data_IF_358567724664
#
_entry.id   IF_358567724664
#
_cell.length_a   1.000
_cell.length_b   1.000
_cell.length_c   1.000
_cell.angle_alpha   90.00
_cell.angle_beta   90.00
_cell.angle_gamma   90.00
#
_symmetry.space_group_name_H-M   'P 1'
#
loop_
_entity.id
_entity.type
_entity.pdbx_description
1 polymer ?
#
# COMPACT_ATOMS: atom_id res chain seq x y z
N UNK A 1 -3.55 -2.11 11.83
CA UNK A 1 -3.54 -2.14 10.22
C UNK A 1 -3.39 -3.89 9.96
N UNK A 2 -4.52 -4.29 8.70
CA UNK A 2 -3.76 -5.66 8.32
C UNK A 2 -2.61 -5.84 7.84
N UNK A 3 -1.84 -6.31 8.21
CA UNK A 3 -0.52 -6.61 8.09
C UNK A 3 0.54 -6.30 7.51
N UNK A 4 1.43 -5.86 8.49
CA UNK A 4 2.83 -5.02 7.63
C UNK A 4 3.32 -6.31 6.29
N UNK A 5 4.25 -4.94 6.04
CA UNK A 5 5.08 -5.92 4.84
C UNK A 5 6.06 -6.30 5.91
N UNK A 6 6.36 -7.98 5.91
CA UNK A 6 7.53 -8.91 6.34
C UNK A 6 8.39 -9.66 5.12
N UNK A 7 9.69 -9.29 5.51
CA UNK A 7 10.88 -9.46 4.93
C UNK A 7 12.45 -9.91 5.43
N UNK A 8 13.25 -10.65 5.62
CA UNK A 8 12.68 -11.88 4.41
C UNK A 8 11.68 -12.91 5.52
N UNK A 9 10.60 -13.64 4.24
CA UNK A 9 9.86 -14.81 4.78
C UNK A 9 10.64 -15.94 4.95
N UNK A 10 10.77 -16.47 6.17
CA UNK A 10 11.58 -18.09 6.50
C UNK A 10 10.21 -19.05 5.50
N UNK A 11 11.39 -20.07 5.18
CA UNK A 11 10.23 -21.00 4.83
C UNK A 11 10.10 -21.01 3.54
N UNK A 12 9.90 -19.93 2.71
CA UNK A 12 10.32 -20.24 1.33
C UNK A 12 10.47 -21.01 0.38
N UNK A 13 9.84 -21.77 -0.65
CA UNK A 13 10.60 -22.19 -1.74
C UNK A 13 11.22 -21.76 -2.73
N UNK A 14 10.72 -20.12 -2.85
CA UNK A 14 11.49 -19.14 -3.87
C UNK A 14 12.14 -18.40 -2.74
N UNK A 15 13.28 -17.63 -3.61
CA UNK A 15 14.60 -16.67 -2.64
C UNK A 15 13.56 -15.73 -2.53
N UNK A 16 13.96 -15.20 -1.13
CA UNK A 16 13.24 -13.97 -0.89
C UNK A 16 14.43 -12.40 -1.81
N UNK A 17 15.06 -12.93 -2.32
CA UNK A 17 15.92 -11.58 -3.02
C UNK A 17 16.34 -12.18 -4.65
N UNK A 18 16.02 -11.22 -5.32
CA UNK A 18 16.50 -10.76 -6.81
C UNK A 18 17.54 -10.36 -6.86
N UNK A 19 18.45 -10.97 -7.73
CA UNK A 19 20.04 -10.45 -8.10
C UNK A 19 20.09 -8.83 -9.02
N UNK A 20 20.53 -7.81 -8.52
CA UNK A 20 20.92 -6.93 -9.42
C UNK A 20 21.83 -7.29 -10.62
N UNK A 21 21.28 -7.08 -11.69
CA UNK A 21 21.80 -7.52 -12.80
C UNK A 21 21.32 -6.46 -14.26
N UNK A 22 21.68 -5.99 -14.96
CA UNK A 22 21.02 -5.49 -16.24
C UNK A 22 19.55 -5.49 -16.94
N UNK A 23 19.43 -6.94 -16.56
CA UNK A 23 18.28 -7.59 -17.37
C UNK A 23 17.40 -7.35 -16.02
N UNK A 24 17.55 -7.73 -14.80
CA UNK A 24 16.49 -7.23 -13.62
C UNK A 24 16.51 -5.87 -13.05
N UNK A 25 17.38 -4.99 -12.90
CA UNK A 25 17.24 -3.25 -13.09
C UNK A 25 15.95 -3.12 -13.32
N UNK A 26 15.69 -3.32 -14.19
CA UNK A 26 14.09 -2.57 -14.88
C UNK A 26 12.89 -2.97 -14.04
N UNK A 27 13.04 -3.73 -12.89
CA UNK A 27 11.99 -4.31 -12.30
C UNK A 27 12.16 -3.91 -10.94
N UNK A 28 13.71 -3.65 -10.68
CA UNK A 28 13.89 -3.17 -9.00
C UNK A 28 13.11 -1.46 -8.91
N UNK A 29 13.00 -1.33 -7.42
CA UNK A 29 12.52 0.10 -7.16
C UNK A 29 13.81 0.94 -5.99
N UNK A 30 14.24 2.20 -5.87
CA UNK A 30 14.99 2.56 -5.11
C UNK A 30 14.38 2.25 -3.74
N UNK A 31 15.38 1.86 -2.20
CA UNK A 31 14.43 1.98 -1.45
C UNK A 31 13.97 2.91 -0.82
N UNK A 32 12.45 3.38 -0.14
CA UNK A 32 12.13 4.24 -0.15
C UNK A 32 10.47 3.92 0.41
N UNK A 33 9.66 5.13 1.08
CA UNK A 33 8.45 4.52 1.07
C UNK A 33 7.32 4.31 -0.10
N UNK A 34 6.55 3.24 0.43
CA UNK A 34 6.02 3.03 -0.75
C UNK A 34 4.54 2.35 0.01
N UNK A 35 3.00 2.55 -0.95
CA UNK A 35 2.40 2.16 -0.16
C UNK A 35 1.58 0.92 -1.45
N UNK A 36 1.18 -0.21 -0.77
CA UNK A 36 1.11 -1.19 -1.46
C UNK A 36 0.05 -1.85 -0.95
N UNK A 37 -0.45 -2.13 -2.48
CA UNK A 37 -2.15 -2.76 -1.97
C UNK A 37 -2.13 -3.92 -2.84
N UNK A 38 -2.47 -5.16 -2.33
CA UNK A 38 -2.60 -6.77 -2.47
C UNK A 38 -3.41 -6.67 -3.75
N UNK A 39 -3.41 -7.47 -4.87
CA UNK A 39 -3.88 -7.46 -6.47
C UNK A 39 -5.11 -8.76 -5.73
N UNK A 40 -4.63 -9.94 -5.21
CA UNK A 40 -5.49 -10.99 -5.24
C UNK A 40 -6.79 -10.70 -3.87
N UNK A 41 -7.91 -10.87 -4.49
CA UNK A 41 -8.89 -10.89 -3.06
C UNK A 41 -9.89 -11.21 -3.43
N UNK A 42 -10.68 -12.11 -3.21
CA UNK A 42 -11.79 -12.67 -3.66
C UNK A 42 -13.03 -11.51 -2.74
N UNK A 43 -14.11 -11.69 -3.33
CA UNK A 43 -15.22 -10.70 -3.18
C UNK A 43 -15.97 -11.37 -1.82
N UNK A 44 -15.46 -12.57 -0.98
CA UNK A 44 -16.08 -12.41 0.00
C UNK A 44 -15.36 -12.69 1.12
N UNK A 45 -14.34 -11.88 1.06
CA UNK A 45 -13.19 -11.33 1.75
C UNK A 45 -14.18 -10.24 2.67
N UNK A 46 -13.33 -10.24 3.99
CA UNK A 46 -14.22 -8.86 4.80
C UNK A 46 -13.79 -7.29 3.45
N UNK A 47 -12.31 -7.18 3.77
CA UNK A 47 -11.92 -6.36 2.76
C UNK A 47 -11.44 -6.92 1.44
N UNK A 48 -11.55 -6.00 0.44
CA UNK A 48 -11.45 -6.48 -1.11
C UNK A 48 -9.83 -4.95 -0.78
N UNK A 49 -9.67 -3.83 -0.65
CA UNK A 49 -8.66 -3.16 -0.52
C UNK A 49 -7.90 -3.71 0.72
N UNK A 50 -6.59 -4.11 0.65
CA UNK A 50 -5.61 -4.25 1.71
C UNK A 50 -4.80 -3.71 1.28
N UNK A 51 -4.05 -2.44 2.16
CA UNK A 51 -2.74 -1.26 1.61
C UNK A 51 -2.33 -1.91 3.04
N UNK A 52 -0.49 -2.10 2.60
CA UNK A 52 0.40 -1.65 3.61
C UNK A 52 1.76 -0.73 3.33
N UNK A 53 2.22 -0.33 4.15
CA UNK A 53 3.38 0.94 3.61
C UNK A 53 4.63 -0.23 3.37
N UNK A 54 5.31 -0.13 2.67
CA UNK A 54 7.24 -0.82 3.07
C UNK A 54 7.55 0.52 3.31
N UNK A 55 8.47 0.41 4.18
CA UNK A 55 9.24 0.89 5.31
C UNK A 55 11.16 0.98 4.59
N UNK A 56 12.10 1.76 4.46
CA UNK A 56 12.91 1.98 3.98
C UNK A 56 14.15 1.08 5.34
N UNK A 57 13.59 1.07 6.19
CA UNK A 57 14.19 0.64 7.86
C UNK A 57 13.88 -1.23 7.84
N UNK A 58 13.03 -1.68 6.95
CA UNK A 58 13.05 -3.42 6.70
C UNK A 58 13.83 -3.93 6.07
N UNK A 59 14.59 -3.07 5.43
CA UNK A 59 15.44 -3.51 4.53
C UNK A 59 17.13 -3.54 4.62
N UNK A 60 17.19 -2.61 5.76
CA UNK A 60 18.66 -2.66 6.12
C UNK A 60 19.18 -1.62 5.15
N UNK A 61 20.47 -2.24 4.81
CA UNK A 61 21.42 -1.09 3.83
C UNK A 61 21.15 -1.43 1.94
N UNK A 62 19.72 -2.21 1.81
CA UNK A 62 19.49 -2.31 0.45
C UNK A 62 19.03 -1.13 0.14
N UNK A 63 19.87 -0.42 -1.49
CA UNK A 63 19.58 0.18 -2.17
C UNK A 63 18.54 0.10 -3.13
N UNK A 64 17.82 -1.09 -3.30
CA UNK A 64 16.99 -1.29 -4.08
C UNK A 64 15.92 -2.41 -3.97
N UNK A 65 14.86 -2.50 -3.87
CA UNK A 65 13.90 -3.07 -3.55
C UNK A 65 12.94 -4.08 -4.88
N UNK A 66 12.99 -5.21 -5.17
CA UNK A 66 12.29 -6.04 -5.94
C UNK A 66 11.09 -6.78 -5.29
N UNK A 67 9.97 -5.64 -5.68
CA UNK A 67 8.19 -6.08 -5.13
C UNK A 67 7.44 -6.69 -6.22
N UNK A 68 6.85 -7.69 -5.57
CA UNK A 68 6.47 -9.02 -6.08
C UNK A 68 5.31 -8.15 -6.61
N UNK A 69 5.12 -9.29 -8.00
CA UNK A 69 3.77 -8.73 -8.82
C UNK A 69 2.64 -8.86 -8.40
N UNK A 70 2.78 -9.72 -7.35
CA UNK A 70 1.14 -9.51 -6.72
C UNK A 70 0.82 -8.25 -5.89
N UNK A 71 1.46 -7.58 -5.89
CA UNK A 71 1.11 -6.20 -4.88
C UNK A 71 1.10 -4.74 -6.48
N UNK A 72 0.05 -4.24 -6.31
CA UNK A 72 0.16 -2.55 -7.01
C UNK A 72 0.80 -1.92 -6.39
N UNK A 73 1.90 -1.15 -6.80
CA UNK A 73 2.38 -0.47 -6.05
C UNK A 73 2.07 1.30 -6.61
N UNK A 74 2.11 2.22 -5.29
CA UNK A 74 1.60 3.65 -5.46
C UNK A 74 3.66 4.06 -5.44
N UNK A 75 3.98 5.12 -6.62
CA UNK A 75 5.30 5.57 -6.81
C UNK A 75 5.10 6.73 -7.64
N UNK A 76 5.78 7.51 -7.26
CA UNK A 76 6.35 8.92 -8.42
C UNK A 76 7.47 8.42 -9.40
N UNK A 77 7.22 8.39 -10.42
CA UNK A 77 8.28 8.03 -11.40
C UNK A 77 9.36 6.80 -10.81
N UNK A 78 8.74 5.90 -10.35
CA UNK A 78 9.38 4.41 -9.95
C UNK A 78 10.22 4.97 -8.87
N UNK A 79 10.05 6.15 -8.33
CA UNK A 79 10.70 6.22 -6.90
C UNK A 79 10.06 6.32 -5.52
N UNK A 80 9.98 6.26 -4.51
CA UNK A 80 9.08 6.49 -3.30
C UNK A 80 8.54 7.63 -3.35
N UNK A 81 7.28 7.69 -2.37
CA UNK A 81 6.67 8.49 -1.49
C UNK A 81 7.23 9.30 -0.51
N UNK A 82 7.43 10.17 -0.64
CA UNK A 82 7.16 10.69 0.72
C UNK A 82 6.40 9.66 1.62
N UNK A 83 6.99 9.61 3.44
CA UNK A 83 6.19 8.82 4.34
C UNK A 83 4.93 9.23 4.80
N UNK A 84 4.75 10.81 4.98
CA UNK A 84 3.18 11.38 5.03
C UNK A 84 2.13 10.59 3.81
N UNK A 85 2.81 10.50 2.93
CA UNK A 85 1.72 10.17 1.34
C UNK A 85 1.49 9.00 1.47
N UNK A 86 2.64 7.82 1.44
CA UNK A 86 2.20 6.72 1.53
C UNK A 86 1.73 5.98 2.70
N UNK A 87 2.01 6.57 4.11
CA UNK A 87 0.81 6.51 5.04
C UNK A 87 -0.43 6.83 5.05
N UNK A 88 -0.56 7.85 4.53
CA UNK A 88 -1.66 8.69 3.98
C UNK A 88 -2.89 7.50 2.95
N UNK A 89 -2.46 7.50 2.12
CA UNK A 89 -2.46 6.62 0.98
C UNK A 89 -2.91 5.12 1.84
N UNK A 90 -2.12 4.47 2.57
CA UNK A 90 -2.91 3.35 3.20
C UNK A 90 -3.61 3.22 4.13
N UNK A 91 -3.81 4.39 4.88
CA UNK A 91 -4.89 4.80 5.60
C UNK A 91 -6.31 5.12 5.17
N UNK A 92 -6.30 5.52 4.17
CA UNK A 92 -7.55 6.11 3.12
C UNK A 92 -7.91 4.18 2.42
N UNK A 93 -6.64 3.84 1.67
CA UNK A 93 -7.29 2.76 1.48
C UNK A 93 -7.73 1.64 1.91
N UNK A 94 -7.41 1.70 3.40
CA UNK A 94 -7.54 0.51 4.15
C UNK A 94 -8.95 1.35 5.14
N UNK A 95 -9.58 2.16 4.41
CA UNK A 95 -10.89 2.90 5.19
C UNK A 95 -12.35 2.39 4.96
N UNK A 96 -13.29 2.10 5.51
CA UNK A 96 -14.52 1.20 4.59
C UNK A 96 -15.40 2.03 3.97
N UNK A 97 -14.89 3.08 4.17
CA UNK A 97 -15.44 4.44 2.64
C UNK A 97 -14.75 3.55 1.31
N UNK A 98 -13.50 3.58 1.30
CA UNK A 98 -12.42 3.30 0.05
C UNK A 98 -12.94 1.69 -0.32
N UNK A 99 -13.07 0.82 0.68
CA UNK A 99 -13.56 -0.60 0.29
C UNK A 99 -15.37 -0.30 -0.53
N UNK A 100 -15.78 0.34 0.25
CA UNK A 100 -17.32 0.42 0.03
C UNK A 100 -17.18 1.20 -1.45
N UNK A 101 -16.45 2.13 -1.99
CA UNK A 101 -16.72 2.44 -2.98
C UNK A 101 -15.94 1.95 -4.27
N UNK A 102 -14.52 0.83 -3.97
CA UNK A 102 -14.20 -0.04 -4.66
C UNK A 102 -14.83 -1.36 -5.21
N UNK A 103 -16.04 -1.31 -4.12
CA UNK A 103 -16.86 -2.81 -4.57
C UNK A 103 -18.04 -2.54 -5.13
N UNK A 104 -18.38 -0.93 -5.92
CA UNK A 104 -19.48 -0.90 -6.17
C UNK A 104 -18.77 -0.41 -8.24
N UNK A 105 -17.81 -0.79 -7.96
CA UNK A 105 -17.55 -0.88 -9.77
C UNK A 105 -16.61 -2.16 -10.24
N UNK A 106 -15.90 -2.72 -9.20
CA UNK A 106 -15.22 -3.79 -9.17
C UNK A 106 -15.51 -5.35 -9.00
N UNK A 107 -15.60 -5.31 -10.41
CA UNK A 107 -16.76 -7.02 -10.37
C UNK A 107 -15.75 -8.06 -10.22
N UNK A 108 -14.80 -7.86 -10.58
CA UNK A 108 -13.43 -8.94 -10.50
C UNK A 108 -12.66 -9.32 -9.30
N UNK A 109 -12.35 -10.93 -9.32
CA UNK A 109 -11.12 -11.40 -8.59
C UNK A 109 -10.01 -10.59 -7.81
N UNK A 110 -9.70 -9.79 -8.90
CA UNK A 110 -8.61 -9.16 -8.30
C UNK A 110 -8.55 -7.61 -8.48
N UNK A 111 -7.80 -7.05 -7.90
CA UNK A 111 -7.48 -5.40 -7.58
C UNK A 111 -6.80 -5.03 -8.33
N UNK A 112 -7.12 -4.52 -9.38
CA UNK A 112 -6.36 -3.88 -10.39
C UNK A 112 -5.91 -2.41 -10.46
N UNK A 113 -4.75 -2.04 -11.29
CA UNK A 113 -4.27 -1.11 -10.98
C UNK A 113 -4.80 0.41 -11.82
N UNK A 114 -5.64 -0.25 -12.98
CA UNK A 114 -6.74 0.54 -13.53
C UNK A 114 -8.29 1.11 -12.88
N UNK A 115 -8.62 -0.43 -11.68
CA UNK A 115 -9.58 -0.04 -10.88
C UNK A 115 -9.02 1.29 -9.95
N UNK A 116 -8.09 0.73 -9.26
CA UNK A 116 -7.52 1.66 -8.52
C UNK A 116 -7.23 3.25 -8.72
N UNK A 117 -6.95 3.15 -10.21
CA UNK A 117 -6.99 4.20 -10.56
C UNK A 117 -8.31 5.26 -10.79
N UNK A 118 -8.88 4.19 -10.93
CA UNK A 118 -10.76 4.96 -11.26
C UNK A 118 -11.29 5.56 -9.86
N UNK A 119 -10.70 5.12 -8.79
CA UNK A 119 -11.33 5.42 -7.44
C UNK A 119 -11.30 7.09 -7.37
N UNK A 120 -12.47 7.82 -6.39
CA UNK A 120 -12.21 9.19 -6.13
C UNK A 120 -11.46 8.89 -4.30
N UNK A 121 -10.00 9.51 -4.85
CA UNK A 121 -9.12 9.95 -3.88
C UNK A 121 -9.49 11.08 -3.11
N UNK A 122 -9.06 11.50 -1.63
CA UNK A 122 -8.73 12.70 -1.16
C UNK A 122 -7.82 13.51 -2.16
N UNK A 123 -8.06 14.90 -1.64
CA UNK A 123 -6.80 15.59 -2.49
C UNK A 123 -5.73 15.60 -1.92
N UNK A 124 -4.43 16.04 -2.33
CA UNK A 124 -3.15 15.88 -1.72
C UNK A 124 -2.52 16.04 -0.43
N UNK A 125 -3.12 17.13 -0.04
CA UNK A 125 -3.07 17.70 1.49
C UNK A 125 -3.76 16.87 2.43
N UNK A 126 -5.04 16.45 2.06
CA UNK A 126 -5.91 15.57 3.18
C UNK A 126 -5.07 14.27 3.49
N UNK A 127 -4.69 13.42 2.14
CA UNK A 127 -4.11 12.08 2.35
C UNK A 127 -2.93 12.57 2.85
N UNK A 128 -2.22 13.79 3.30
CA UNK A 128 -1.08 14.27 3.62
C UNK A 128 -1.34 13.94 5.24
N UNK A 129 -1.91 14.75 5.39
CA UNK A 129 -2.43 15.01 6.90
C UNK A 129 -3.31 13.64 7.49
N UNK A 130 -4.13 12.67 6.66
CA UNK A 130 -3.85 11.62 7.32
C UNK A 130 -2.79 10.62 7.82
N UNK A 131 -1.41 10.98 6.94
CA UNK A 131 -0.30 10.04 6.73
C UNK A 131 0.28 10.79 8.30
N UNK A 132 -0.03 12.26 8.16
CA UNK A 132 1.17 12.55 9.80
C UNK A 132 0.28 12.12 11.01
N UNK A 133 -1.25 11.81 10.69
CA UNK A 133 -1.97 11.25 12.06
C UNK A 133 -1.57 9.35 12.09
N UNK A 134 -1.16 8.72 11.18
CA UNK A 134 -0.50 7.90 10.83
C UNK A 134 0.69 7.44 11.60
N UNK A 135 1.92 8.80 11.38
CA UNK A 135 3.08 8.26 12.15
C UNK A 135 2.52 8.63 13.86
N UNK A 136 1.95 9.27 14.26
CA UNK A 136 1.72 9.05 15.76
C UNK A 136 1.01 8.33 16.11
N UNK A 137 0.52 7.18 15.45
CA UNK A 137 -0.48 6.22 16.13
C UNK A 137 0.58 5.33 16.39
N UNK A 138 0.34 4.13 16.99
CA UNK A 138 0.76 2.87 16.99
C UNK A 138 -0.69 1.96 16.77
N UNK A 139 -0.25 1.58 15.55
CA UNK A 139 -1.13 0.54 14.58
C UNK A 139 -2.77 0.58 14.84
N UNK A 140 -3.02 1.67 14.57
CA UNK A 140 -4.86 2.05 14.65
C UNK A 140 -5.20 0.82 14.07
N UNK A 141 -7.13 0.91 14.73
CA UNK A 141 -7.74 -0.33 14.25
C UNK A 141 -8.84 -0.10 13.29
N UNK A 142 -9.48 -0.41 12.96
CA UNK A 142 -10.46 -0.15 11.82
C UNK A 142 -11.38 0.97 12.17
N UNK A 143 -12.15 0.75 13.60
CA UNK A 143 -12.96 2.25 14.00
C UNK A 143 -12.13 3.59 14.00
N UNK A 144 -10.95 3.28 14.20
CA UNK A 144 -9.83 4.66 14.43
C UNK A 144 -9.77 5.14 13.38
N UNK A 145 -9.45 3.76 12.09
CA UNK A 145 -9.00 4.02 10.42
C UNK A 145 -10.50 5.05 10.07
N UNK A 146 -11.68 4.54 10.30
CA UNK A 146 -12.85 4.96 9.79
C UNK A 146 -12.98 6.64 10.26
N UNK A 147 -13.12 6.95 11.28
CA UNK A 147 -13.69 7.79 12.32
C UNK A 147 -12.43 9.17 11.62
N UNK A 148 -11.17 8.61 11.33
CA UNK A 148 -10.30 9.52 11.17
C UNK A 148 -10.63 9.76 9.83
N UNK A 149 -10.84 9.22 8.78
CA UNK A 149 -11.09 9.46 7.44
C UNK A 149 -12.02 10.02 7.35
N UNK A 150 -13.64 9.92 8.06
CA UNK A 150 -14.84 10.83 7.89
C UNK A 150 -14.70 12.15 8.24
N UNK A 151 -13.50 12.27 9.41
CA UNK A 151 -13.35 13.96 10.23
C UNK A 151 -12.61 14.34 9.06
N UNK A 152 -11.73 13.87 7.88
CA UNK A 152 -11.07 15.00 7.59
C UNK A 152 -11.44 14.92 6.56
N UNK A 153 -12.51 14.44 5.68
CA UNK A 153 -13.80 14.27 4.64
C UNK A 153 -15.00 15.00 4.70
N UNK A 154 -15.04 15.59 5.98
CA UNK A 154 -16.11 16.37 6.57
C UNK A 154 -15.99 17.96 6.20
#
# INVERSE_FOLDING_TARGET
>A
MAGGVSWPVEGLKKPNAIERVSTTEKWLYPTGFYCVVRRFSAKEEKRRIVASVIEPSAFGEAEMLGIENHLNIFHQKKRGLPEPLARGLAIFLNSTLADEQFRRFSGHTQVNATDLRLMKYPNPETIHQLGLWAIEQDAPDQSQIDAKVKLVLE
#
